data_IF_391143176678
#
_entry.id   IF_391143176678
#
_cell.length_a   1.000
_cell.length_b   1.000
_cell.length_c   1.000
_cell.angle_alpha   90.00
_cell.angle_beta   90.00
_cell.angle_gamma   90.00
#
_symmetry.space_group_name_H-M   'P 1'
#
loop_
_entity.id
_entity.type
_entity.pdbx_description
1 polymer ?
#
# COMPACT_ATOMS: atom_id res chain seq x y z
N UNK A 1 -6.15 4.97 -1.38
CA UNK A 1 -4.98 6.16 -1.86
C UNK A 1 -5.95 7.18 -2.09
N UNK A 2 -7.21 7.52 -1.94
CA UNK A 2 -7.75 8.80 -2.59
C UNK A 2 -7.75 9.73 -1.59
N UNK A 3 -7.42 9.42 -0.46
CA UNK A 3 -7.13 10.24 0.31
C UNK A 3 -6.23 11.19 0.28
N UNK A 4 -5.09 10.07 0.65
CA UNK A 4 -3.73 10.63 0.82
C UNK A 4 -3.16 11.40 -0.51
N UNK A 5 -3.99 10.97 -1.85
CA UNK A 5 -4.07 12.15 -3.18
C UNK A 5 -4.90 13.36 -2.94
N UNK A 6 -5.74 13.45 -2.09
CA UNK A 6 -6.15 14.66 -1.88
C UNK A 6 -5.59 15.57 -0.56
N UNK A 7 -4.89 14.90 -0.12
CA UNK A 7 -3.94 15.46 1.13
C UNK A 7 -2.59 15.83 0.57
N UNK A 8 -2.36 15.46 -0.86
CA UNK A 8 -0.85 15.73 -1.29
C UNK A 8 -1.15 17.16 -2.44
N UNK A 9 -2.61 17.24 -2.44
CA UNK A 9 -3.06 18.07 -3.58
C UNK A 9 -3.49 19.33 -2.64
N UNK A 10 -3.92 19.11 -1.42
CA UNK A 10 -4.49 20.75 -0.97
C UNK A 10 -2.64 20.93 -0.10
N UNK A 11 -1.91 20.04 -0.03
CA UNK A 11 -0.22 20.70 0.46
C UNK A 11 0.44 20.88 -0.38
N UNK A 12 0.20 20.92 -1.82
CA UNK A 12 0.75 21.86 -3.19
C UNK A 12 0.33 22.70 -2.76
N UNK A 13 -0.89 23.34 -2.82
CA UNK A 13 -1.67 24.50 -2.57
C UNK A 13 -1.19 25.27 -1.32
N UNK A 14 -0.91 24.93 0.00
CA UNK A 14 0.10 25.51 1.10
C UNK A 14 1.17 25.66 0.32
N UNK A 15 1.50 25.01 -0.01
CA UNK A 15 3.05 25.25 -0.40
C UNK A 15 3.12 26.37 -2.06
N UNK A 16 2.18 26.59 -2.62
CA UNK A 16 2.15 27.67 -3.60
C UNK A 16 1.54 28.69 -2.90
N UNK A 17 0.86 28.88 -1.35
CA UNK A 17 0.10 29.88 -0.77
C UNK A 17 1.80 30.31 0.30
N UNK A 18 2.10 29.65 0.84
CA UNK A 18 3.51 29.84 1.18
C UNK A 18 4.83 30.97 0.23
N UNK A 19 4.63 30.49 -1.38
CA UNK A 19 5.43 31.16 -2.12
C UNK A 19 4.64 32.63 -2.25
N UNK A 20 3.70 32.67 -2.96
CA UNK A 20 2.42 33.56 -3.40
C UNK A 20 2.65 35.29 -1.97
N UNK A 21 2.87 34.41 -0.68
CA UNK A 21 2.92 35.13 0.52
C UNK A 21 4.13 36.30 0.40
N UNK A 22 5.24 35.76 -0.29
CA UNK A 22 6.80 35.81 -0.42
C UNK A 22 6.95 36.99 -1.61
N UNK A 23 5.91 37.27 -3.26
CA UNK A 23 6.24 37.83 -3.97
C UNK A 23 5.07 38.08 -3.89
N UNK A 24 3.95 38.53 -3.36
CA UNK A 24 2.49 39.28 -4.10
C UNK A 24 2.48 40.62 -2.76
N UNK A 25 2.39 41.28 -2.87
CA UNK A 25 2.18 43.15 -2.59
C UNK A 25 1.15 43.31 -2.30
N UNK A 26 -0.46 43.06 -3.21
CA UNK A 26 -1.61 43.65 -2.76
C UNK A 26 -1.84 42.75 -1.18
N UNK A 27 -2.49 43.48 -0.07
CA UNK A 27 -2.69 43.15 1.39
C UNK A 27 -3.50 41.83 1.33
N UNK A 28 -5.06 42.24 0.75
CA UNK A 28 -5.80 41.15 0.68
C UNK A 28 -5.91 39.96 0.52
N UNK A 29 -4.88 40.34 -0.53
CA UNK A 29 -4.42 38.71 -1.33
C UNK A 29 -2.96 38.04 -0.32
N UNK A 30 -2.49 38.88 0.05
CA UNK A 30 -1.34 38.53 1.71
C UNK A 30 -2.17 37.85 2.68
N UNK A 31 -3.06 38.38 2.93
CA UNK A 31 -3.91 37.81 3.89
C UNK A 31 -5.09 36.49 3.92
N UNK A 32 -5.45 36.01 2.93
CA UNK A 32 -6.19 35.26 2.65
C UNK A 32 -4.93 33.81 2.44
N UNK A 33 -3.49 34.14 1.71
CA UNK A 33 -2.68 33.08 1.83
C UNK A 33 -1.92 32.83 3.00
N UNK A 34 -1.70 33.61 3.99
CA UNK A 34 -1.17 33.91 5.63
C UNK A 34 -2.23 33.03 6.56
N UNK A 35 -3.28 33.23 6.21
CA UNK A 35 -4.55 32.16 6.61
C UNK A 35 -4.26 30.91 6.25
N UNK A 36 -3.85 30.39 5.21
CA UNK A 36 -3.62 29.01 4.46
C UNK A 36 -2.95 28.51 5.00
N UNK A 37 -1.68 29.00 5.40
CA UNK A 37 0.06 28.92 5.21
C UNK A 37 -0.02 28.76 7.66
N UNK A 38 -0.35 29.53 8.09
CA UNK A 38 -0.67 29.49 9.17
C UNK A 38 -0.83 28.27 10.39
N UNK A 39 -2.04 27.87 9.57
CA UNK A 39 -2.78 26.76 10.08
C UNK A 39 -1.38 25.47 10.28
N UNK A 40 -0.15 25.35 10.33
CA UNK A 40 0.59 24.53 10.39
C UNK A 40 2.06 24.84 10.76
N UNK A 41 2.54 24.45 11.44
CA UNK A 41 3.94 24.85 11.87
C UNK A 41 4.82 24.30 11.32
N UNK A 42 4.61 22.49 10.77
CA UNK A 42 5.42 21.98 10.22
C UNK A 42 5.08 22.76 8.41
N UNK A 43 6.67 22.63 7.78
CA UNK A 43 6.75 23.26 6.43
C UNK A 43 6.20 22.08 5.26
N UNK A 44 5.21 23.00 4.36
CA UNK A 44 4.47 21.69 3.47
C UNK A 44 5.25 21.13 3.13
N UNK A 45 6.67 21.41 2.54
CA UNK A 45 7.65 20.19 1.67
C UNK A 45 8.01 19.36 2.29
N UNK A 46 7.86 19.19 3.49
CA UNK A 46 8.42 18.00 4.71
C UNK A 46 7.28 17.27 4.94
N UNK A 47 6.12 17.50 4.40
CA UNK A 47 4.80 16.52 4.89
C UNK A 47 4.57 16.02 3.45
N UNK A 48 5.30 16.68 2.26
CA UNK A 48 5.05 16.12 0.92
C UNK A 48 5.56 15.15 0.94
N UNK A 49 6.86 15.47 1.32
CA UNK A 49 8.48 14.52 1.14
C UNK A 49 7.84 13.14 1.95
N UNK A 50 7.58 13.20 3.14
CA UNK A 50 7.13 12.08 3.56
C UNK A 50 5.69 11.27 3.30
N UNK A 51 4.83 11.94 2.65
CA UNK A 51 3.48 11.15 2.01
C UNK A 51 4.18 10.64 0.95
N UNK A 52 4.70 11.76 0.33
CA UNK A 52 5.92 10.65 -0.92
C UNK A 52 6.58 9.80 -0.58
N UNK A 53 6.82 9.77 0.36
CA UNK A 53 7.64 8.20 0.76
C UNK A 53 7.03 7.28 1.07
N UNK A 54 5.88 7.34 2.14
CA UNK A 54 4.83 6.77 2.82
C UNK A 54 3.71 5.65 1.29
N UNK A 55 3.68 6.29 0.54
CA UNK A 55 2.96 6.32 -1.03
C UNK A 55 3.75 5.37 -1.97
N UNK A 56 5.21 5.40 -2.23
CA UNK A 56 5.97 4.91 -2.84
C UNK A 56 6.41 2.82 -1.85
N UNK A 57 6.32 3.03 -0.65
CA UNK A 57 6.47 2.49 0.23
C UNK A 57 5.18 1.20 0.25
N UNK A 58 4.14 1.48 0.27
CA UNK A 58 2.38 1.24 0.77
C UNK A 58 2.44 0.39 -1.48
N UNK A 59 2.99 1.37 -2.24
CA UNK A 59 2.84 0.44 -3.63
C UNK A 59 3.79 -0.61 -3.72
N UNK A 60 5.18 -0.50 -3.20
CA UNK A 60 6.14 -1.58 -3.23
C UNK A 60 5.67 -2.90 -2.23
N UNK A 61 4.95 -2.68 -1.19
CA UNK A 61 4.93 -4.03 -0.38
C UNK A 61 3.63 -4.55 -1.13
N UNK A 62 2.21 -3.97 -1.92
CA UNK A 62 0.90 -3.95 -2.76
C UNK A 62 1.74 -4.98 -3.47
N UNK A 63 2.88 -4.87 -4.41
CA UNK A 63 3.23 -5.79 -5.54
C UNK A 63 3.52 -6.52 -4.97
N UNK A 64 4.60 -6.52 -3.64
CA UNK A 64 5.65 -7.68 -3.44
C UNK A 64 4.17 -9.09 -2.66
N UNK A 65 3.51 -8.19 -2.15
CA UNK A 65 1.88 -8.90 -1.75
C UNK A 65 1.54 -9.76 -3.04
N UNK A 66 1.28 -8.76 -3.39
CA UNK A 66 0.55 -9.50 -5.30
C UNK A 66 1.80 -10.82 -5.64
N UNK A 67 2.53 -10.23 -5.88
CA UNK A 67 3.87 -11.65 -6.16
C UNK A 67 3.66 -13.20 -5.23
N UNK A 68 3.77 -12.54 -4.27
CA UNK A 68 3.54 -13.34 -3.14
C UNK A 68 2.45 -14.35 -2.95
N UNK A 69 1.63 -14.04 -2.35
CA UNK A 69 0.11 -14.46 -3.26
C UNK A 69 0.21 -15.46 -3.94
N UNK A 70 0.38 -15.00 -5.58
CA UNK A 70 0.50 -15.44 -6.58
C UNK A 70 1.33 -16.67 -7.20
N UNK A 71 2.53 -16.78 -6.02
CA UNK A 71 3.44 -17.74 -5.88
C UNK A 71 2.74 -18.99 -5.18
N UNK A 72 2.36 -18.59 -4.29
CA UNK A 72 1.73 -19.27 -3.09
C UNK A 72 0.54 -20.61 -3.97
N UNK A 73 -0.59 -19.49 -5.02
CA UNK A 73 -1.18 -20.11 -5.20
C UNK A 73 -1.25 -20.88 -6.48
N UNK A 74 -0.21 -20.68 -7.00
CA UNK A 74 0.49 -21.85 -8.22
C UNK A 74 1.35 -22.75 -7.66
N UNK A 75 1.57 -22.85 -6.07
CA UNK A 75 2.27 -24.30 -5.18
C UNK A 75 1.12 -24.73 -5.00
N UNK A 76 0.51 -24.18 -4.20
CA UNK A 76 -0.97 -24.46 -4.01
C UNK A 76 -1.79 -25.70 -4.91
N UNK A 77 -2.21 -24.95 -6.51
CA UNK A 77 -2.60 -25.54 -7.48
C UNK A 77 -1.69 -26.95 -7.73
N UNK A 78 -0.22 -26.76 -7.63
CA UNK A 78 0.61 -28.34 -8.21
C UNK A 78 0.62 -28.76 -7.29
N UNK A 79 0.61 -28.48 -5.95
CA UNK A 79 0.00 -29.54 -4.59
C UNK A 79 -1.19 -30.43 -4.96
N UNK A 80 -2.23 -29.47 -5.54
CA UNK A 80 -3.22 -30.18 -5.60
C UNK A 80 -3.25 -31.27 -6.80
N UNK A 81 -2.91 -31.21 -8.01
CA UNK A 81 -2.41 -32.16 -9.37
C UNK A 81 -1.95 -33.15 -8.49
N UNK A 82 -0.93 -32.65 -8.16
CA UNK A 82 0.47 -34.07 -7.75
C UNK A 82 -0.71 -34.96 -6.68
N UNK A 83 -1.80 -34.27 -5.48
CA UNK A 83 -2.63 -35.16 -4.84
C UNK A 83 -3.70 -35.65 -5.45
N UNK A 84 -4.10 -35.35 -6.37
CA UNK A 84 -5.66 -35.99 -7.93
C UNK A 84 -4.66 -36.98 -8.28
N UNK A 85 -2.98 -37.03 -8.46
CA UNK A 85 -2.68 -37.96 -9.10
C UNK A 85 -1.87 -39.42 -8.30
N UNK A 86 -1.94 -38.98 -7.36
CA UNK A 86 -1.58 -40.28 -6.34
C UNK A 86 -3.02 -41.35 -5.89
N UNK A 87 -2.62 -42.20 -6.81
CA UNK A 87 -3.07 -43.56 -7.07
C UNK A 87 -3.18 -43.83 -5.38
N UNK A 88 -4.33 -43.68 -5.13
CA UNK A 88 -4.54 -44.41 -3.46
C UNK A 88 -4.59 -45.95 -3.31
N UNK A 89 -3.47 -46.64 -2.97
CA UNK A 89 -3.66 -48.35 -2.63
C UNK A 89 -3.71 -48.03 -1.30
N UNK A 90 -4.79 -48.85 -0.92
CA UNK A 90 -5.18 -48.98 0.57
C UNK A 90 -4.20 -49.94 1.40
N UNK A 91 -2.92 -49.80 2.01
CA UNK A 91 -2.46 -50.90 2.96
C UNK A 91 -3.43 -51.77 3.27
N UNK A 92 -3.74 -53.30 2.61
CA UNK A 92 -4.12 -54.47 3.09
C UNK A 92 -4.30 -54.37 4.70
N UNK A 93 -5.58 -54.39 5.28
CA UNK A 93 -5.72 -54.86 6.74
C UNK A 93 -5.32 -56.31 6.77
N UNK A 94 -4.47 -56.24 7.25
CA UNK A 94 -3.75 -57.62 8.15
C UNK A 94 -4.77 -58.35 8.93
N UNK A 95 -6.12 -58.20 9.25
CA UNK A 95 -6.97 -58.48 9.86
C UNK A 95 -7.35 -59.70 8.85
N UNK A 96 -7.10 -61.05 9.11
CA UNK A 96 -7.72 -61.75 9.02
C UNK A 96 -6.69 -63.68 8.66
N UNK A 97 -5.75 -63.85 9.21
CA UNK A 97 -4.71 -65.33 8.64
C UNK A 97 -4.34 -65.26 10.24
N UNK A 98 -5.50 -65.57 10.68
CA UNK A 98 -4.97 -66.24 12.01
C UNK A 98 -6.61 -67.45 12.12
N UNK A 99 -6.42 -68.39 12.00
CA UNK A 99 -7.18 -69.63 12.24
C UNK A 99 -7.11 -70.90 11.06
N UNK A 100 -6.15 -71.89 11.33
CA UNK A 100 -6.09 -73.09 10.89
C UNK A 100 -6.63 -73.82 12.53
#
# INVERSE_FOLDING_TARGET
>A
MKATGAELSNLRKVRQASVALNVWQPEVVRGRHKQIVEQCVVPADSRIHALERELRLCKQLITGLDKAYRDEKRRLNAAKEQFASVKYYPVRDYSSTSQG
#
